data_IF_891171848454
#
_entry.id   IF_891171848454
#
_cell.length_a   1.000
_cell.length_b   1.000
_cell.length_c   1.000
_cell.angle_alpha   90.00
_cell.angle_beta   90.00
_cell.angle_gamma   90.00
#
_symmetry.space_group_name_H-M   'P 1'
#
loop_
_entity.id
_entity.type
_entity.pdbx_description
1 polymer ?
#
# COMPACT_ATOMS: atom_id res chain seq x y z
N UNK A 1 54.56 -32.91 4.30
CA UNK A 1 53.41 -33.32 3.11
C UNK A 1 51.74 -33.60 3.43
N UNK A 2 51.00 -32.43 3.64
CA UNK A 2 50.40 -31.99 4.03
C UNK A 2 48.95 -32.19 3.23
N UNK A 3 48.08 -32.78 3.75
CA UNK A 3 47.03 -33.55 2.43
C UNK A 3 45.67 -32.20 3.44
N UNK A 4 45.51 -31.37 3.17
CA UNK A 4 44.57 -30.75 3.29
C UNK A 4 43.33 -30.77 1.62
N UNK A 5 42.42 -31.43 2.20
CA UNK A 5 41.27 -32.15 0.72
C UNK A 5 40.59 -30.33 1.65
N UNK A 6 40.52 -29.98 0.57
CA UNK A 6 39.25 -29.19 0.57
C UNK A 6 38.16 -29.48 0.23
N UNK A 7 37.10 -29.76 1.45
CA UNK A 7 35.60 -29.85 0.93
C UNK A 7 35.31 -28.71 0.19
N UNK A 8 35.11 -28.47 -1.21
CA UNK A 8 34.59 -27.50 -1.76
C UNK A 8 32.94 -27.50 -1.50
N UNK A 9 32.28 -27.35 -0.64
CA UNK A 9 30.93 -27.40 -0.64
C UNK A 9 30.50 -26.43 -1.91
N UNK A 10 29.41 -26.87 -2.69
CA UNK A 10 29.12 -27.06 -3.80
C UNK A 10 28.17 -25.36 -3.34
N UNK A 11 27.76 -24.32 -4.32
CA UNK A 11 27.33 -23.38 -3.65
C UNK A 11 25.61 -23.86 -4.02
N UNK A 12 24.67 -23.76 -3.14
CA UNK A 12 23.55 -24.26 -2.87
C UNK A 12 22.97 -22.81 -3.80
N UNK A 13 22.30 -24.10 -4.89
CA UNK A 13 21.35 -23.31 -6.29
C UNK A 13 20.14 -23.13 -5.03
N UNK A 14 20.28 -21.46 -4.56
CA UNK A 14 18.98 -20.81 -4.17
C UNK A 14 17.92 -21.00 -4.77
N UNK A 15 17.13 -21.95 -4.87
CA UNK A 15 16.19 -21.61 -5.82
C UNK A 15 15.36 -20.55 -5.57
N UNK A 16 15.89 -19.60 -6.34
CA UNK A 16 15.18 -18.45 -7.09
C UNK A 16 13.52 -19.03 -7.16
N UNK A 17 12.66 -18.15 -5.84
CA UNK A 17 11.33 -17.66 -5.54
C UNK A 17 11.15 -17.56 -6.93
N UNK A 18 9.80 -17.98 -7.80
CA UNK A 18 9.85 -17.45 -8.83
C UNK A 18 8.95 -16.07 -8.89
N UNK A 19 9.97 -15.23 -9.76
CA UNK A 19 9.24 -13.65 -9.19
C UNK A 19 7.95 -13.80 -9.83
N UNK A 20 6.86 -13.90 -9.79
CA UNK A 20 6.02 -13.91 -10.39
C UNK A 20 5.92 -12.48 -11.07
N UNK A 21 5.78 -12.98 -12.29
CA UNK A 21 5.90 -11.90 -13.44
C UNK A 21 4.36 -10.96 -13.20
N UNK A 22 4.99 -9.52 -12.93
CA UNK A 22 4.21 -8.17 -12.81
C UNK A 22 2.91 -8.15 -13.88
N UNK A 23 1.94 -8.07 -13.35
CA UNK A 23 1.09 -7.97 -14.79
C UNK A 23 1.20 -6.77 -15.23
N UNK A 24 1.16 -6.59 -16.31
CA UNK A 24 1.07 -5.82 -17.81
C UNK A 24 0.58 -3.83 -17.05
N UNK A 25 -0.39 -3.95 -15.88
CA UNK A 25 -0.86 -2.96 -15.80
C UNK A 25 -0.29 -2.38 -13.76
N UNK A 26 -0.05 -3.40 -13.38
CA UNK A 26 0.69 -3.04 -12.13
C UNK A 26 2.22 -1.88 -12.94
N UNK A 27 2.95 -2.51 -13.68
CA UNK A 27 4.01 -2.02 -14.38
C UNK A 27 3.60 -0.48 -14.92
N UNK A 28 2.29 -0.77 -15.16
CA UNK A 28 1.99 0.95 -15.82
C UNK A 28 1.76 1.71 -14.86
N UNK A 29 1.36 1.44 -13.78
CA UNK A 29 0.63 1.94 -12.36
C UNK A 29 2.26 2.31 -11.95
N UNK A 30 2.97 1.28 -11.58
CA UNK A 30 4.58 1.70 -11.23
C UNK A 30 4.81 2.71 -11.95
N UNK A 31 4.97 2.85 -13.01
CA UNK A 31 5.81 3.61 -13.92
C UNK A 31 4.98 4.90 -13.60
N UNK A 32 3.76 5.04 -13.85
CA UNK A 32 2.90 6.74 -13.14
C UNK A 32 2.85 7.14 -11.77
N UNK A 33 3.25 5.90 -10.90
CA UNK A 33 3.47 6.74 -9.94
C UNK A 33 4.71 7.41 -9.57
N UNK A 34 5.61 6.78 -9.93
CA UNK A 34 7.37 7.28 -10.23
C UNK A 34 7.51 8.62 -10.75
N UNK A 35 6.67 8.74 -12.05
CA UNK A 35 6.31 9.79 -12.64
C UNK A 35 6.06 11.28 -12.00
N UNK A 36 4.88 10.58 -11.14
CA UNK A 36 3.78 11.81 -10.43
C UNK A 36 4.89 12.18 -9.33
N UNK A 37 5.52 10.76 -8.09
CA UNK A 37 6.90 11.25 -6.99
C UNK A 37 7.39 12.38 -7.57
N UNK A 38 8.20 11.86 -8.54
CA UNK A 38 9.10 12.87 -8.84
C UNK A 38 8.71 14.53 -9.57
N UNK A 39 7.73 14.23 -9.45
CA UNK A 39 7.30 15.80 -10.11
C UNK A 39 7.19 16.46 -8.87
N UNK A 40 6.27 16.10 -7.90
CA UNK A 40 6.04 16.05 -6.32
C UNK A 40 7.62 16.23 -5.65
N UNK A 41 8.07 15.66 -5.76
CA UNK A 41 9.68 16.21 -4.92
C UNK A 41 10.49 17.26 -5.62
N UNK A 42 10.11 17.52 -7.16
CA UNK A 42 10.72 18.84 -7.61
C UNK A 42 9.58 19.69 -7.21
N UNK A 43 8.42 19.97 -7.07
CA UNK A 43 7.92 21.13 -6.61
C UNK A 43 7.90 21.18 -4.54
N UNK A 44 8.80 20.45 -4.21
CA UNK A 44 8.94 20.36 -2.58
C UNK A 44 7.23 20.03 -2.13
N UNK A 45 6.31 19.20 -2.55
CA UNK A 45 5.62 18.49 -2.48
C UNK A 45 5.97 17.46 -1.26
N UNK A 46 5.54 17.54 -0.14
CA UNK A 46 5.53 16.69 0.70
C UNK A 46 4.63 15.02 0.43
N UNK A 47 5.15 14.13 1.44
CA UNK A 47 4.56 12.78 0.90
C UNK A 47 2.98 12.70 1.52
N UNK A 48 2.42 13.26 2.77
CA UNK A 48 1.46 13.51 3.16
C UNK A 48 0.16 14.08 2.24
N UNK A 49 1.10 15.26 1.61
CA UNK A 49 0.28 15.78 0.16
C UNK A 49 0.17 15.44 -0.83
N UNK A 50 0.74 14.61 -0.77
CA UNK A 50 1.20 13.48 -2.43
C UNK A 50 -0.11 12.19 -2.10
N UNK A 51 0.19 11.57 -0.93
CA UNK A 51 -0.80 10.51 -0.61
C UNK A 51 -1.96 10.80 -0.95
N UNK A 52 -2.76 12.35 0.32
CA UNK A 52 -3.89 13.05 0.03
C UNK A 52 -4.27 12.99 -1.46
N UNK A 53 -3.42 13.69 -2.22
CA UNK A 53 -4.00 13.56 -3.65
C UNK A 53 -4.30 12.49 -4.24
N UNK A 54 -2.96 11.68 -4.56
CA UNK A 54 -3.29 10.09 -4.65
C UNK A 54 -4.96 9.93 -4.30
N UNK A 55 -4.90 9.64 -3.43
CA UNK A 55 -6.62 9.28 -2.58
C UNK A 55 -7.61 10.07 -2.99
N UNK A 56 -7.49 11.22 -2.93
CA UNK A 56 -8.83 11.80 -3.54
C UNK A 56 -9.00 11.82 -5.28
N UNK A 57 -7.90 11.48 -6.08
CA UNK A 57 -7.93 10.70 -7.23
C UNK A 57 -8.65 9.41 -7.29
N UNK A 58 -7.92 8.57 -7.01
CA UNK A 58 -8.99 7.11 -6.92
C UNK A 58 -10.11 7.52 -6.68
N UNK A 59 -10.64 8.37 -5.35
CA UNK A 59 -12.07 8.44 -4.73
C UNK A 59 -12.97 8.88 -5.91
N UNK A 60 -12.54 9.94 -6.85
CA UNK A 60 -12.91 10.70 -8.23
C UNK A 60 -13.21 9.24 -8.99
N UNK A 61 -12.21 8.52 -9.25
CA UNK A 61 -12.37 7.83 -10.18
C UNK A 61 -13.49 6.72 -9.79
N UNK A 62 -14.11 6.65 -9.26
CA UNK A 62 -15.12 4.90 -8.37
C UNK A 62 -16.57 6.33 -8.21
N UNK A 63 -17.58 5.96 -9.40
CA UNK A 63 -19.06 6.69 -8.60
C UNK A 63 -19.45 5.37 -7.62
N UNK A 64 -19.97 6.28 -6.67
CA UNK A 64 -21.03 5.96 -5.64
C UNK A 64 -19.59 5.69 -4.24
N UNK A 65 -18.14 5.75 -4.10
CA UNK A 65 -17.55 5.29 -3.15
C UNK A 65 -17.29 6.54 -2.47
N UNK A 66 -17.51 8.17 -2.39
CA UNK A 66 -17.79 9.17 -1.55
C UNK A 66 -18.94 8.42 -0.61
N UNK A 67 -20.10 8.53 -1.36
CA UNK A 67 -21.48 7.88 -0.52
C UNK A 67 -20.99 6.94 0.17
N UNK A 68 -20.92 6.05 -0.05
CA UNK A 68 -20.11 4.63 0.70
C UNK A 68 -19.31 4.97 1.76
N UNK A 69 -18.31 5.84 2.11
CA UNK A 69 -17.30 6.09 2.72
C UNK A 69 -18.00 6.87 4.00
N UNK A 70 -18.90 8.06 3.29
CA UNK A 70 -19.74 8.75 4.57
C UNK A 70 -21.12 7.69 5.24
N UNK A 71 -21.49 6.90 4.67
CA UNK A 71 -22.41 6.06 5.46
C UNK A 71 -21.57 5.16 6.17
N UNK A 72 -20.14 4.57 5.50
CA UNK A 72 -19.44 3.87 6.44
C UNK A 72 -18.93 4.86 8.14
N UNK A 73 -18.82 6.01 7.68
CA UNK A 73 -18.40 6.73 8.94
C UNK A 73 -19.69 7.28 9.53
N UNK A 74 -20.94 7.37 9.45
CA UNK A 74 -21.98 7.30 9.84
C UNK A 74 -22.45 6.25 10.53
N UNK A 75 -22.23 4.95 10.15
CA UNK A 75 -22.62 4.04 11.23
C UNK A 75 -21.42 4.00 12.25
N UNK A 76 -20.54 4.32 11.87
CA UNK A 76 -19.60 3.91 12.95
C UNK A 76 -19.93 5.17 13.92
N UNK A 77 -20.38 6.01 13.90
CA UNK A 77 -20.37 7.27 14.14
C UNK A 77 -21.67 7.19 15.62
N UNK A 78 -22.81 6.13 15.27
CA UNK A 78 -23.89 5.77 15.44
C UNK A 78 -23.76 4.85 16.59
N UNK A 79 -22.36 3.94 16.17
CA UNK A 79 -22.37 2.35 16.68
C UNK A 79 -21.43 3.27 18.22
N UNK A 80 -20.74 4.03 18.03
CA UNK A 80 -19.74 4.64 19.10
C UNK A 80 -20.99 5.10 20.17
N UNK A 81 -22.25 6.16 19.68
CA UNK A 81 -22.94 6.80 20.65
C UNK A 81 -24.06 6.03 21.35
N UNK A 82 -24.20 4.69 20.74
CA UNK A 82 -24.76 3.07 21.17
C UNK A 82 -24.35 2.99 22.14
N UNK A 83 -22.96 2.56 22.00
CA UNK A 83 -21.85 2.30 23.03
C UNK A 83 -22.04 2.91 24.03
N UNK A 84 -21.65 4.27 24.04
CA UNK A 84 -21.63 5.72 24.98
C UNK A 84 -22.70 5.31 25.92
N UNK A 85 -23.80 5.84 25.60
CA UNK A 85 -25.28 5.45 25.97
C UNK A 85 -25.43 4.04 26.98
N UNK A 86 -25.08 2.79 26.64
CA UNK A 86 -25.18 2.14 27.11
C UNK A 86 -24.28 1.53 28.54
N UNK A 87 -22.91 2.43 28.23
CA UNK A 87 -22.11 2.39 29.36
C UNK A 87 -22.81 3.66 30.63
N UNK A 88 -23.28 4.64 29.89
CA UNK A 88 -24.00 5.45 30.85
C UNK A 88 -25.22 4.97 32.03
N UNK A 89 -25.98 3.76 30.93
CA UNK A 89 -26.87 3.29 32.44
C UNK A 89 -26.78 2.16 33.09
N UNK A 90 -25.08 2.12 32.94
CA UNK A 90 -25.21 0.24 34.12
C UNK A 90 -23.82 1.67 35.80
#
# INVERSE_FOLDING_TARGET
>A
MQNHLNSFTAPETQEAEPVEALRPWQAEVSRLLTAAAALCVEQGIDVDNFMRAAWSVYIESRPGMREQLEEAHLREQLEQIRQAGRMAEA
#
